data_IF_487269782567
#
_entry.id   IF_487269782567
#
_cell.length_a   1.000
_cell.length_b   1.000
_cell.length_c   1.000
_cell.angle_alpha   90.00
_cell.angle_beta   90.00
_cell.angle_gamma   90.00
#
_symmetry.space_group_name_H-M   'P 1'
#
loop_
_entity.id
_entity.type
_entity.pdbx_description
1 polymer ?
#
# COMPACT_ATOMS: atom_id res chain seq x y z
N UNK A 1 22.60 22.18 -4.41
CA UNK A 1 21.24 21.17 -3.61
C UNK A 1 20.21 20.72 -4.89
N UNK A 2 20.48 19.43 -5.08
CA UNK A 2 19.97 18.58 -5.73
C UNK A 2 18.88 18.12 -4.97
N UNK A 3 17.59 18.93 -5.89
CA UNK A 3 16.31 18.57 -5.44
C UNK A 3 15.73 17.02 -5.03
N UNK A 4 15.79 16.70 -4.26
CA UNK A 4 15.54 14.83 -3.61
C UNK A 4 13.65 14.69 -3.93
N UNK A 5 13.54 14.67 -5.29
CA UNK A 5 12.02 14.48 -5.72
C UNK A 5 11.18 12.49 -4.32
N UNK A 6 11.15 13.16 -3.48
CA UNK A 6 10.44 11.71 -2.62
C UNK A 6 9.37 11.00 -3.58
N UNK A 7 9.49 9.94 -3.81
CA UNK A 7 8.56 8.86 -4.18
C UNK A 7 7.09 9.05 -4.43
N UNK A 8 7.01 9.30 -3.08
CA UNK A 8 5.88 9.22 -2.31
C UNK A 8 4.73 10.35 -2.77
N UNK A 9 4.52 11.46 -3.82
CA UNK A 9 4.24 12.53 -3.37
C UNK A 9 3.49 12.68 -4.99
N UNK A 10 3.01 11.31 -5.82
CA UNK A 10 2.28 11.99 -6.80
C UNK A 10 1.31 10.73 -6.56
N UNK A 11 -0.01 11.20 -5.60
CA UNK A 11 -1.61 10.42 -5.76
C UNK A 11 -2.17 11.90 -6.66
N UNK A 12 -2.11 11.98 -7.72
CA UNK A 12 -3.38 13.00 -8.18
C UNK A 12 -3.20 11.70 -9.04
N UNK A 13 -5.12 11.06 -8.88
CA UNK A 13 -5.24 10.08 -9.48
C UNK A 13 -6.70 11.54 -10.04
N UNK A 14 -6.52 11.46 -11.78
CA UNK A 14 -7.35 12.29 -12.49
C UNK A 14 -7.94 10.68 -13.31
N UNK A 15 -9.13 9.82 -12.82
CA UNK A 15 -10.33 9.29 -13.19
C UNK A 15 -11.11 9.83 -14.42
N UNK A 16 -10.79 9.67 -15.29
CA UNK A 16 -11.58 10.24 -16.60
C UNK A 16 -12.04 8.85 -16.60
N UNK A 17 -13.34 8.63 -16.83
CA UNK A 17 -14.05 7.77 -16.85
C UNK A 17 -14.71 8.24 -17.77
N UNK A 18 -14.18 7.56 -19.32
CA UNK A 18 -15.53 7.63 -20.31
C UNK A 18 -16.70 6.18 -20.40
N UNK A 19 -17.52 7.13 -20.63
CA UNK A 19 -18.98 6.57 -20.26
C UNK A 19 -19.18 6.40 -22.21
N UNK A 20 -19.36 4.86 -22.29
CA UNK A 20 -19.38 4.23 -23.68
C UNK A 20 -20.25 3.67 -23.94
N UNK A 21 -22.01 3.74 -24.21
CA UNK A 21 -22.97 4.04 -24.20
C UNK A 21 -23.45 2.91 -25.94
N UNK A 22 -24.16 1.73 -25.50
CA UNK A 22 -24.70 0.81 -26.19
C UNK A 22 -24.73 1.35 -28.10
N UNK A 23 -24.48 0.01 -28.67
CA UNK A 23 -25.49 -0.67 -29.49
C UNK A 23 -24.91 -2.34 -30.20
N UNK A 24 -26.58 -2.86 -29.92
CA UNK A 24 -26.35 -4.12 -30.21
C UNK A 24 -26.08 -4.43 -32.03
N UNK A 25 -25.69 -5.88 -31.50
CA UNK A 25 -25.79 -6.95 -32.90
C UNK A 25 -25.72 -7.94 -32.11
N UNK A 26 -26.83 -8.74 -32.49
CA UNK A 26 -27.00 -9.92 -32.51
C UNK A 26 -26.20 -11.09 -33.65
N UNK A 27 -25.44 -12.09 -33.10
CA UNK A 27 -24.90 -13.01 -33.88
C UNK A 27 -24.27 -14.15 -33.19
N UNK A 28 -25.15 -15.51 -33.23
CA UNK A 28 -25.54 -16.99 -32.43
C UNK A 28 -23.79 -17.38 -33.32
N UNK A 29 -23.67 -17.93 -32.78
CA UNK A 29 -22.95 -19.72 -32.75
C UNK A 29 -21.32 -19.82 -32.46
N UNK A 30 -22.00 -21.15 -32.03
CA UNK A 30 -20.50 -22.42 -31.57
C UNK A 30 -19.73 -22.09 -30.16
N UNK A 31 -19.93 -23.22 -29.80
CA UNK A 31 -19.51 -23.95 -27.88
C UNK A 31 -18.33 -23.89 -28.35
N UNK A 32 -17.23 -23.56 -27.81
CA UNK A 32 -16.12 -24.33 -27.42
C UNK A 32 -15.81 -24.61 -25.64
N UNK A 33 -15.95 -25.81 -25.59
CA UNK A 33 -15.52 -26.19 -23.88
C UNK A 33 -14.14 -25.84 -23.76
N UNK A 34 -13.78 -24.93 -23.14
CA UNK A 34 -12.64 -24.70 -22.74
C UNK A 34 -12.59 -25.24 -21.08
N UNK A 35 -11.96 -25.84 -21.04
CA UNK A 35 -11.47 -26.78 -19.50
C UNK A 35 -10.96 -25.96 -18.78
N UNK A 36 -11.39 -25.21 -18.35
CA UNK A 36 -10.74 -24.82 -16.77
C UNK A 36 -9.93 -25.55 -16.04
N UNK A 37 -8.53 -25.51 -16.49
CA UNK A 37 -7.54 -26.11 -15.21
C UNK A 37 -7.37 -25.45 -13.94
N UNK A 38 -8.17 -26.60 -13.13
CA UNK A 38 -8.16 -25.98 -11.77
C UNK A 38 -6.43 -25.62 -10.99
N UNK A 39 -5.80 -24.68 -11.21
CA UNK A 39 -4.31 -24.46 -10.50
C UNK A 39 -4.56 -24.79 -9.05
N UNK A 40 -4.16 -25.57 -8.67
CA UNK A 40 -4.56 -25.90 -6.73
C UNK A 40 -3.35 -24.72 -6.29
N UNK A 41 -4.17 -23.80 -5.86
CA UNK A 41 -3.02 -23.42 -4.73
C UNK A 41 -2.51 -23.51 -3.58
N UNK A 42 -1.33 -23.87 -3.77
CA UNK A 42 -0.64 -24.48 -2.47
C UNK A 42 -0.69 -23.43 -1.58
N UNK A 43 -1.60 -23.64 -0.08
CA UNK A 43 -1.83 -22.72 1.02
C UNK A 43 -0.25 -22.81 1.57
N UNK A 44 0.54 -21.61 0.78
CA UNK A 44 1.72 -21.48 1.88
C UNK A 44 1.39 -20.42 3.40
N UNK A 45 1.55 -21.38 4.52
CA UNK A 45 1.57 -21.60 5.88
C UNK A 45 2.60 -20.31 6.04
N UNK A 46 2.61 -18.88 5.83
CA UNK A 46 3.54 -18.06 6.54
C UNK A 46 3.82 -18.32 7.51
N UNK A 47 4.96 -18.30 7.85
CA UNK A 47 5.36 -18.63 9.67
C UNK A 47 5.35 -17.29 9.25
N UNK A 48 4.72 -16.47 9.87
CA UNK A 48 5.50 -14.73 10.38
C UNK A 48 6.73 -14.75 11.15
N UNK A 49 7.57 -14.28 10.44
CA UNK A 49 9.00 -14.39 10.79
C UNK A 49 8.75 -13.39 12.03
N UNK A 50 9.69 -13.71 13.15
CA UNK A 50 9.95 -12.73 14.37
C UNK A 50 10.73 -11.35 13.93
N UNK A 51 10.21 -10.37 14.07
CA UNK A 51 11.67 -9.03 14.35
C UNK A 51 12.74 -9.40 14.95
N UNK A 52 13.16 -9.10 14.48
CA UNK A 52 14.99 -9.00 15.39
C UNK A 52 15.03 -7.77 15.95
N UNK A 53 14.21 -6.74 15.68
CA UNK A 53 14.75 -5.07 15.93
C UNK A 53 13.96 -5.47 17.03
N UNK A 54 14.76 -4.94 18.82
CA UNK A 54 13.95 -4.74 19.97
C UNK A 54 14.15 -3.63 20.55
N UNK A 55 14.84 -2.88 20.22
CA UNK A 55 14.78 -1.00 20.88
C UNK A 55 13.84 -0.55 19.77
N UNK A 56 12.40 0.28 19.80
CA UNK A 56 11.67 0.54 19.27
C UNK A 56 11.18 1.80 19.83
N UNK A 57 10.26 2.51 18.79
CA UNK A 57 9.63 3.33 19.21
C UNK A 57 8.41 3.57 18.42
N UNK A 58 6.98 4.27 19.06
CA UNK A 58 5.91 4.54 18.44
C UNK A 58 5.66 5.59 17.50
N UNK A 59 5.14 5.46 16.70
CA UNK A 59 5.14 6.37 15.86
C UNK A 59 3.84 6.34 15.13
N UNK A 60 2.89 7.67 15.26
CA UNK A 60 1.61 7.60 14.29
C UNK A 60 0.76 8.72 14.47
N UNK A 61 -0.37 8.50 14.59
CA UNK A 61 -0.87 9.27 15.41
C UNK A 61 -2.71 8.75 15.22
N UNK A 62 -3.73 8.97 15.79
CA UNK A 62 -4.99 8.36 15.79
C UNK A 62 -5.53 8.49 14.40
N UNK A 63 -5.27 9.33 13.59
CA UNK A 63 -5.68 9.75 11.83
C UNK A 63 -5.29 8.94 11.38
N UNK A 64 -4.28 8.08 11.29
CA UNK A 64 -3.19 6.91 10.46
C UNK A 64 -3.00 5.78 11.30
N UNK A 65 -3.26 5.51 12.50
CA UNK A 65 -2.67 4.52 13.24
C UNK A 65 -1.72 4.48 14.01
N UNK A 66 -0.85 3.73 14.23
CA UNK A 66 0.33 3.35 14.99
C UNK A 66 1.54 2.28 14.98
N UNK A 67 2.69 2.42 14.51
CA UNK A 67 3.28 1.65 14.29
C UNK A 67 4.84 1.76 14.90
N UNK A 68 5.14 0.50 15.27
CA UNK A 68 6.90 0.65 15.96
C UNK A 68 7.77 0.51 14.53
N UNK A 69 9.09 1.79 15.09
CA UNK A 69 9.94 1.62 14.47
C UNK A 69 11.36 1.24 15.17
N UNK A 70 12.61 1.63 14.35
CA UNK A 70 13.54 1.02 15.40
C UNK A 70 13.71 2.59 16.49
N UNK A 71 14.40 3.25 17.07
CA UNK A 71 14.07 3.86 18.22
C UNK A 71 14.77 5.41 17.39
N UNK A 72 16.24 4.49 16.66
CA UNK A 72 17.38 5.51 16.29
C UNK A 72 16.27 6.23 14.37
N UNK A 73 14.93 5.89 14.35
CA UNK A 73 14.84 6.70 13.15
C UNK A 73 14.28 8.05 13.71
N UNK A 74 14.11 9.23 12.91
CA UNK A 74 13.67 10.21 13.02
C UNK A 74 12.76 10.17 12.08
N UNK A 75 11.43 11.82 12.61
CA UNK A 75 10.85 12.15 11.90
C UNK A 75 11.31 13.08 10.39
N UNK A 76 11.01 12.64 9.31
CA UNK A 76 11.37 12.96 8.12
C UNK A 76 10.19 14.36 7.79
N UNK A 77 10.92 15.35 7.96
CA UNK A 77 10.28 16.48 7.98
C UNK A 77 10.22 17.40 6.44
N UNK A 78 10.69 17.17 5.84
CA UNK A 78 11.48 17.63 4.46
C UNK A 78 10.14 17.33 3.17
N UNK A 79 8.83 16.88 3.39
CA UNK A 79 7.92 16.60 2.32
C UNK A 79 7.14 18.05 2.20
N UNK A 80 7.52 18.53 1.80
CA UNK A 80 6.21 19.88 1.02
C UNK A 80 5.06 19.57 1.03
N UNK A 81 3.50 19.72 1.29
CA UNK A 81 2.40 19.80 1.15
C UNK A 81 1.78 18.68 1.52
N UNK A 82 2.57 17.06 2.24
CA UNK A 82 1.60 16.60 2.88
C UNK A 82 1.07 16.21 4.01
N UNK A 83 0.00 15.78 4.77
CA UNK A 83 -0.37 15.21 5.77
C UNK A 83 0.07 14.23 6.34
N UNK A 84 0.94 13.14 5.67
CA UNK A 84 1.38 12.11 6.28
C UNK A 84 2.33 12.06 7.29
N UNK A 85 2.17 10.64 8.35
CA UNK A 85 3.87 10.70 9.09
C UNK A 85 4.74 10.09 8.35
N UNK A 86 6.28 10.36 8.25
CA UNK A 86 7.08 9.83 7.49
C UNK A 86 7.87 9.56 8.84
N UNK A 87 8.76 8.07 9.02
CA UNK A 87 9.86 8.70 9.37
C UNK A 87 11.13 7.80 8.94
N UNK A 88 12.48 7.79 8.63
CA UNK A 88 13.59 7.32 8.24
C UNK A 88 14.55 7.06 9.45
N UNK A 89 15.69 6.25 8.59
CA UNK A 89 16.69 5.82 9.31
C UNK A 89 18.15 6.81 9.49
N UNK A 90 17.57 8.03 9.07
CA UNK A 90 18.62 8.86 8.91
C UNK A 90 19.03 9.71 7.11
N UNK A 91 18.69 8.51 6.53
CA UNK A 91 18.67 8.37 4.99
C UNK A 91 17.53 8.75 4.25
N UNK A 92 17.48 9.29 3.07
CA UNK A 92 16.41 9.49 2.19
C UNK A 92 15.83 8.09 1.53
N UNK A 93 16.35 6.67 1.58
CA UNK A 93 16.14 5.53 1.50
C UNK A 93 15.16 4.69 2.10
N UNK A 94 15.65 4.39 3.05
CA UNK A 94 14.57 3.78 3.85
C UNK A 94 13.57 4.42 5.12
N UNK A 95 12.65 4.25 4.55
CA UNK A 95 11.18 5.64 5.06
C UNK A 95 9.89 4.73 5.36
N UNK A 96 9.47 4.63 6.14
CA UNK A 96 8.14 4.22 6.45
C UNK A 96 7.04 5.71 6.47
N UNK A 97 5.73 4.79 5.86
CA UNK A 97 4.95 6.32 5.56
C UNK A 97 3.40 6.04 6.27
N UNK A 98 2.96 6.81 7.02
CA UNK A 98 1.70 6.79 7.68
C UNK A 98 0.59 7.63 7.23
N UNK A 99 -0.32 6.96 6.21
CA UNK A 99 -1.51 7.71 5.74
C UNK A 99 -3.02 6.82 6.20
N UNK A 100 -4.01 7.45 5.59
CA UNK A 100 -5.53 6.82 4.67
C UNK A 100 -6.08 7.63 3.91
N UNK A 101 -6.33 6.93 3.14
CA UNK A 101 -7.05 7.48 1.36
C UNK A 101 -8.43 8.15 2.46
N UNK A 102 -8.46 9.26 1.45
CA UNK A 102 -9.83 9.99 2.03
C UNK A 102 -10.78 9.86 0.44
N UNK A 103 -12.21 10.44 1.12
CA UNK A 103 -12.58 10.32 -0.33
C UNK A 103 -12.61 10.94 -1.75
N UNK A 104 -11.79 12.01 -1.46
CA UNK A 104 -10.96 12.92 -2.47
C UNK A 104 -9.94 12.67 -3.00
N UNK A 105 -9.02 11.82 -2.37
CA UNK A 105 -7.72 11.17 -2.56
C UNK A 105 -8.03 10.07 -3.89
N UNK A 106 -9.44 9.71 -3.50
CA UNK A 106 -9.98 8.48 -4.59
C UNK A 106 -11.13 9.05 -6.11
N UNK A 107 -11.13 10.28 -5.68
CA UNK A 107 -12.06 11.22 -6.39
C UNK A 107 -13.83 10.80 -6.39
N UNK A 108 -14.09 10.28 -5.21
CA UNK A 108 -15.49 9.61 -4.88
C UNK A 108 -16.17 10.60 -3.74
N UNK A 109 -17.89 10.15 -3.98
CA UNK A 109 -18.07 11.06 -3.16
C UNK A 109 -18.16 10.23 -1.60
N UNK A 110 -18.70 10.88 -0.34
CA UNK A 110 -18.53 9.91 0.90
C UNK A 110 -18.94 8.49 1.16
N UNK A 111 -20.27 8.44 0.07
CA UNK A 111 -21.22 7.64 -0.29
C UNK A 111 -20.87 6.49 -0.73
N UNK A 112 -19.96 6.91 -2.12
CA UNK A 112 -19.30 5.88 -3.12
C UNK A 112 -17.98 5.13 -1.63
N UNK A 113 -17.44 6.24 -0.92
CA UNK A 113 -16.21 5.53 -0.31
C UNK A 113 -16.86 4.79 0.50
N UNK A 114 -17.66 4.95 1.68
CA UNK A 114 -18.25 4.13 2.35
C UNK A 114 -18.43 2.84 1.84
N UNK A 115 -18.76 2.57 0.68
CA UNK A 115 -19.48 1.20 -0.15
C UNK A 115 -18.05 0.67 -0.57
N UNK A 116 -16.91 0.89 -0.93
CA UNK A 116 -15.55 0.45 -1.32
C UNK A 116 -15.58 -0.51 -0.27
N UNK A 117 -14.34 -1.35 -0.58
CA UNK A 117 -13.78 -2.46 0.02
C UNK A 117 -12.26 -2.30 -0.67
N UNK A 118 -11.18 -2.72 0.39
CA UNK A 118 -9.88 -3.15 0.12
C UNK A 118 -9.49 -3.46 -0.84
N UNK A 119 -9.73 -4.47 -1.20
CA UNK A 119 -9.86 -4.83 -3.04
C UNK A 119 -9.29 -3.46 -3.88
N UNK A 120 -11.12 -2.97 -3.85
CA UNK A 120 -10.95 -1.83 -5.12
C UNK A 120 -10.21 -1.21 -4.85
N UNK A 121 -9.93 -0.20 -3.41
CA UNK A 121 -8.86 0.56 -3.11
C UNK A 121 -7.29 0.20 -3.11
N UNK A 122 -6.65 -1.15 -3.44
CA UNK A 122 -5.36 -1.34 -3.63
C UNK A 122 -5.53 -1.88 -5.55
N UNK A 123 -6.33 -2.20 -5.59
CA UNK A 123 -6.55 -2.34 -7.53
C UNK A 123 -5.89 -1.05 -8.10
N UNK A 124 -6.80 -0.12 -7.33
CA UNK A 124 -6.78 1.95 -8.08
C UNK A 124 -5.19 2.01 -7.71
N UNK A 125 -4.54 1.96 -6.94
CA UNK A 125 -3.38 1.82 -6.01
C UNK A 125 -2.14 1.13 -6.78
N UNK A 126 -2.33 -0.03 -7.06
CA UNK A 126 -1.66 -1.00 -8.14
C UNK A 126 -1.81 -0.67 -9.59
N UNK A 127 -2.79 -0.06 -9.94
CA UNK A 127 -2.90 0.30 -11.56
C UNK A 127 -2.00 1.48 -11.54
N UNK A 128 -2.05 2.99 -10.79
CA UNK A 128 -1.44 4.16 -10.72
C UNK A 128 0.05 3.09 -10.28
N UNK A 129 0.56 2.45 -9.45
CA UNK A 129 2.16 2.24 -9.87
C UNK A 129 2.66 1.38 -11.06
N UNK A 130 2.01 0.62 -11.55
CA UNK A 130 1.95 -0.30 -12.54
C UNK A 130 2.26 0.66 -14.34
N UNK A 131 1.55 1.58 -13.93
CA UNK A 131 1.57 3.24 -15.56
C UNK A 131 2.98 3.92 -14.58
N UNK A 132 3.31 4.02 -13.61
CA UNK A 132 4.52 4.89 -12.86
C UNK A 132 5.82 4.57 -14.16
N UNK A 133 6.67 5.08 -14.43
CA UNK A 133 7.99 5.42 -15.13
C UNK A 133 9.22 4.49 -14.31
N UNK A 134 8.52 4.97 -12.82
CA UNK A 134 10.18 4.80 -12.08
C UNK A 134 9.81 3.35 -11.46
N UNK A 135 8.68 2.70 -11.49
CA UNK A 135 8.59 1.00 -11.10
C UNK A 135 9.19 -0.08 -12.31
N UNK A 136 10.07 -0.54 -12.05
CA UNK A 136 10.61 -1.99 -12.91
C UNK A 136 9.67 -2.64 -12.94
N UNK A 137 9.33 -2.97 -11.65
CA UNK A 137 8.59 -4.34 -10.95
C UNK A 137 7.47 -3.66 -10.20
N UNK A 138 5.97 -4.48 -10.69
CA UNK A 138 4.74 -4.01 -9.68
C UNK A 138 4.30 -5.10 -9.53
N UNK A 139 3.68 -5.82 -8.38
CA UNK A 139 3.11 -7.06 -8.27
C UNK A 139 2.09 -7.09 -6.95
N UNK A 140 1.04 -7.74 -6.81
CA UNK A 140 0.11 -7.86 -5.57
C UNK A 140 0.51 -8.83 -5.06
N UNK A 141 0.25 -8.88 -3.48
CA UNK A 141 0.05 -9.83 -3.05
C UNK A 141 -1.23 -9.62 -1.44
N UNK A 142 -1.25 -10.89 -0.81
CA UNK A 142 -1.93 -10.67 0.59
C UNK A 142 -0.78 -10.80 2.08
N UNK A 143 -1.61 -10.34 3.08
CA UNK A 143 -0.82 -10.21 4.61
C UNK A 143 -1.92 -9.93 5.18
N UNK A 144 -1.42 -9.70 6.69
CA UNK A 144 -2.45 -9.10 7.68
C UNK A 144 -1.31 -8.30 8.60
N UNK A 145 -2.04 -6.80 8.77
CA UNK A 145 -1.20 -6.01 9.48
C UNK A 145 -2.15 -5.76 10.60
N UNK A 146 -1.21 -5.69 12.01
CA UNK A 146 -2.67 -5.18 13.04
C UNK A 146 -3.61 -6.07 13.19
N UNK A 147 -3.74 -7.31 12.78
CA UNK A 147 -4.75 -8.59 12.72
C UNK A 147 -5.88 -8.05 11.75
N UNK A 148 -5.18 -7.15 10.45
CA UNK A 148 -6.64 -6.73 10.11
C UNK A 148 -5.74 -7.47 8.15
N UNK A 149 -6.95 -7.99 7.78
CA UNK A 149 -6.81 -8.68 6.64
C UNK A 149 -6.11 -7.14 5.25
N UNK A 150 -5.11 -7.46 4.76
CA UNK A 150 -3.72 -6.51 4.10
C UNK A 150 -4.37 -6.68 2.96
N UNK A 151 -3.99 -6.06 1.62
CA UNK A 151 -4.07 -6.31 -0.19
C UNK A 151 -2.55 -5.34 -0.06
N UNK A 152 -1.73 -5.97 -0.49
CA UNK A 152 -0.59 -5.45 -0.26
C UNK A 152 0.35 -5.06 -2.39
N UNK A 153 0.82 -4.04 -2.44
CA UNK A 153 1.22 -3.13 -3.48
C UNK A 153 2.59 -3.51 -3.51
N UNK A 154 3.61 -4.46 -3.86
CA UNK A 154 4.94 -4.31 -4.13
C UNK A 154 5.33 -3.78 -5.27
N UNK A 155 6.87 -3.10 -5.32
CA UNK A 155 7.11 -2.32 -6.05
C UNK A 155 8.35 -2.28 -5.87
N UNK A 156 9.53 -2.44 -7.29
CA UNK A 156 10.66 -2.13 -7.44
C UNK A 156 10.79 -0.99 -8.25
N UNK A 157 11.34 -0.05 -7.53
CA UNK A 157 12.46 1.50 -8.52
C UNK A 157 12.99 0.98 -9.30
N UNK A 158 13.59 1.64 -10.34
CA UNK A 158 14.42 1.62 -11.69
C UNK A 158 15.79 1.67 -10.80
N UNK A 159 15.53 2.46 -9.81
CA UNK A 159 16.97 2.38 -8.79
C UNK A 159 17.46 1.54 -7.92
N UNK A 160 16.62 0.49 -8.10
CA UNK A 160 16.91 -0.89 -6.95
C UNK A 160 15.64 -0.76 -6.10
N UNK A 161 15.55 0.54 -5.47
CA UNK A 161 14.61 0.58 -4.16
C UNK A 161 13.64 0.30 -4.03
N UNK A 162 13.13 -0.96 -2.82
CA UNK A 162 11.90 -1.73 -2.92
C UNK A 162 10.81 -0.79 -2.33
N UNK A 163 9.58 -0.59 -2.72
CA UNK A 163 8.11 0.02 -1.98
C UNK A 163 7.35 -1.30 -2.03
N UNK A 164 7.14 -1.39 -0.62
CA UNK A 164 5.83 -2.24 -0.08
C UNK A 164 4.68 -1.61 0.48
N UNK A 165 3.19 -1.54 -0.08
CA UNK A 165 2.34 -1.09 0.30
C UNK A 165 1.42 -1.65 0.85
N UNK A 166 0.72 -1.14 2.27
CA UNK A 166 -0.65 -2.07 2.76
C UNK A 166 -1.51 -1.39 2.41
N UNK A 167 -2.59 -2.19 2.02
CA UNK A 167 -3.87 -1.17 1.97
C UNK A 167 -4.85 -2.18 2.57
N UNK A 168 -5.83 -1.42 3.66
CA UNK A 168 -6.75 -2.41 4.57
C UNK A 168 -7.94 -1.47 5.18
N UNK A 169 -9.00 -1.87 5.11
CA UNK A 169 -10.09 -1.23 5.90
C UNK A 169 -10.09 -1.51 7.77
N UNK A 170 -9.72 -0.60 8.25
CA UNK A 170 -9.76 -0.43 9.70
C UNK A 170 -11.05 -0.33 10.48
N UNK A 171 -11.70 -0.95 12.02
CA UNK A 171 -12.84 -0.98 12.19
C UNK A 171 -13.99 0.69 12.30
N UNK A 172 -12.96 0.90 12.15
CA UNK A 172 -13.28 2.86 12.08
C UNK A 172 -13.85 3.18 10.77
N UNK A 173 -14.04 2.26 9.79
CA UNK A 173 -14.10 2.30 8.61
C UNK A 173 -13.60 2.73 7.47
N UNK A 174 -12.62 3.87 7.44
CA UNK A 174 -11.17 4.27 7.39
C UNK A 174 -10.52 3.43 6.38
N UNK A 175 -9.89 3.53 5.18
CA UNK A 175 -9.10 3.15 4.44
C UNK A 175 -7.42 3.33 4.82
N UNK A 176 -6.41 2.46 5.55
CA UNK A 176 -5.40 2.59 5.74
C UNK A 176 -4.40 2.73 4.63
N UNK A 177 -3.33 3.21 4.59
CA UNK A 177 -2.26 3.48 4.03
C UNK A 177 -0.91 2.59 5.16
N UNK A 178 -0.11 2.07 4.51
CA UNK A 178 1.06 2.11 5.43
C UNK A 178 2.03 2.18 4.53
N UNK A 179 3.34 2.55 4.37
CA UNK A 179 4.08 2.18 3.53
C UNK A 179 5.55 2.13 3.93
N UNK A 180 6.31 1.06 3.29
CA UNK A 180 7.98 0.96 3.67
C UNK A 180 8.61 1.39 2.51
N UNK A 181 9.59 1.77 2.37
CA UNK A 181 10.55 2.12 1.10
C UNK A 181 12.06 1.52 1.48
N UNK A 182 12.52 1.15 0.88
CA UNK A 182 14.33 1.11 1.60
C UNK A 182 14.74 -0.48 0.92
N UNK A 183 15.72 -0.46 1.64
CA UNK A 183 16.92 -1.93 0.60
C UNK A 183 16.40 -3.35 1.06
N UNK A 184 16.53 -4.55 0.58
CA UNK A 184 16.26 -5.73 0.58
C UNK A 184 16.95 -5.76 2.58
N UNK A 185 17.32 -5.61 2.65
CA UNK A 185 17.84 -5.75 4.09
C UNK A 185 17.18 -5.13 5.45
N UNK A 186 16.96 -3.94 5.12
CA UNK A 186 15.92 -3.14 6.01
C UNK A 186 14.76 -3.77 6.17
N UNK A 187 13.79 -3.97 5.08
CA UNK A 187 12.86 -4.47 4.27
C UNK A 187 12.76 -6.07 5.17
N UNK A 188 13.53 -6.59 5.46
CA UNK A 188 13.91 -8.06 5.86
C UNK A 188 13.27 -7.45 7.24
N UNK A 189 14.10 -7.21 8.41
CA UNK A 189 13.43 -6.78 9.53
C UNK A 189 12.01 -5.75 9.88
N UNK A 190 12.13 -4.69 9.03
CA UNK A 190 10.70 -3.91 9.08
C UNK A 190 9.69 -4.61 8.75
N UNK A 191 9.33 -5.42 7.69
CA UNK A 191 8.06 -5.91 6.99
C UNK A 191 7.49 -6.81 8.72
N UNK A 192 7.98 -7.44 9.06
CA UNK A 192 7.31 -8.51 10.06
C UNK A 192 7.17 -7.03 11.64
N UNK A 193 7.89 -6.57 11.86
CA UNK A 193 7.74 -5.00 12.56
C UNK A 193 6.41 -4.59 12.26
N UNK A 194 6.19 -3.79 10.91
CA UNK A 194 4.91 -3.23 10.98
C UNK A 194 3.89 -3.69 10.99
N UNK A 195 3.55 -5.02 10.27
CA UNK A 195 2.76 -6.13 10.25
C UNK A 195 2.37 -6.60 11.94
N UNK A 196 3.28 -6.56 12.70
CA UNK A 196 2.65 -7.26 14.28
C UNK A 196 2.84 -6.03 15.00
N UNK A 197 2.58 -4.78 14.49
CA UNK A 197 2.67 -3.61 15.50
C UNK A 197 1.65 -2.65 14.93
N UNK A 198 1.27 -2.72 13.77
CA UNK A 198 0.21 -1.78 13.63
C UNK A 198 -0.98 -2.08 14.64
N UNK A 199 -1.60 -0.74 14.95
CA UNK A 199 -3.17 -0.42 16.18
C UNK A 199 -3.77 0.86 15.82
N UNK A 200 -4.62 0.91 16.41
CA UNK A 200 -5.23 2.43 16.20
C UNK A 200 -5.03 2.79 17.21
N UNK A 201 -4.71 2.60 18.25
CA UNK A 201 -4.48 3.42 19.59
C UNK A 201 -3.32 3.42 20.04
N UNK A 202 -2.34 4.27 20.50
CA UNK A 202 -1.23 4.40 20.61
C UNK A 202 -1.28 3.73 22.38
N UNK A 203 -0.38 2.52 22.25
CA UNK A 203 0.16 1.43 23.45
C UNK A 203 1.27 2.02 24.28
#
# INVERSE_FOLDING_TARGET
MKKIVSLSTLLVCCLYLAACNTSKSKKEVASETTTVQETTTAQETTTVAESTIKDTQVIGSDAYGYVKVPKSWIHFTEVEGGDDIQYCDGTDINIVTLNTFKPEHLGVSESEYAALDAVQVSTSVYQTKQQSKDFSKVWGSKSKIGGYDAYVVNCIAKNGKYLVIWIFKSDDGKFRYVSLEGTPEVLKDMLPLIEQSWTTKKN
#
